data_IF_598691756584
#
_entry.id   IF_598691756584
#
_cell.length_a   1.000
_cell.length_b   1.000
_cell.length_c   1.000
_cell.angle_alpha   90.00
_cell.angle_beta   90.00
_cell.angle_gamma   90.00
#
_symmetry.space_group_name_H-M   'P 1'
#
loop_
_entity.id
_entity.type
_entity.pdbx_description
1 polymer ?
#
# COMPACT_ATOMS: atom_id res chain seq x y z
N UNK A 1 -5.63 -7.44 -13.49
CA UNK A 1 -4.89 -5.67 -13.56
C UNK A 1 -4.17 -5.43 -11.93
N UNK A 2 -3.14 -6.15 -12.45
CA UNK A 2 -2.11 -5.79 -11.24
C UNK A 2 -1.27 -4.88 -10.91
N UNK A 3 -2.05 -3.71 -11.89
CA UNK A 3 -0.65 -2.54 -11.88
C UNK A 3 -0.97 -1.47 -11.25
N UNK A 4 -1.81 -1.56 -10.19
CA UNK A 4 -2.21 -0.39 -9.55
C UNK A 4 -1.30 -0.42 -8.15
N UNK A 5 -1.00 0.54 -7.14
CA UNK A 5 -0.14 0.62 -6.07
C UNK A 5 -0.93 1.51 -5.12
N UNK A 6 -1.08 1.39 -4.31
CA UNK A 6 -1.39 3.01 -3.32
C UNK A 6 -0.37 2.37 -2.73
N UNK A 7 0.28 3.85 -1.66
CA UNK A 7 0.58 4.55 -0.81
C UNK A 7 -0.10 5.32 0.30
N UNK A 8 0.18 4.85 1.73
CA UNK A 8 -0.86 5.61 2.44
C UNK A 8 0.20 6.12 3.62
N UNK A 9 0.51 7.12 3.88
CA UNK A 9 1.24 7.50 5.08
C UNK A 9 0.22 7.73 6.57
N UNK A 10 0.15 7.37 7.08
CA UNK A 10 -0.51 7.42 8.33
C UNK A 10 -0.07 8.23 9.65
N UNK A 11 -0.74 8.45 10.67
CA UNK A 11 -0.20 9.05 11.99
C UNK A 11 -1.33 8.91 12.92
N UNK A 12 -1.07 9.00 14.09
CA UNK A 12 -2.10 8.62 15.56
C UNK A 12 -1.83 10.41 15.64
N UNK A 13 -2.85 11.30 15.18
CA UNK A 13 -3.46 12.20 15.39
C UNK A 13 -4.45 12.76 16.43
N UNK A 14 -4.03 12.94 17.72
CA UNK A 14 -5.04 12.87 18.95
C UNK A 14 -4.79 11.00 19.05
N UNK A 15 -6.39 11.09 19.14
CA UNK A 15 -6.38 9.25 19.93
C UNK A 15 -6.73 8.47 19.00
N UNK A 16 -7.11 9.03 17.26
CA UNK A 16 -7.37 8.00 16.33
C UNK A 16 -6.03 8.14 15.40
N UNK A 17 -5.50 7.11 14.23
CA UNK A 17 -5.01 6.80 13.62
C UNK A 17 -5.38 7.69 12.50
N UNK A 18 -5.33 8.48 11.46
CA UNK A 18 -5.39 9.45 10.74
C UNK A 18 -4.57 9.44 9.09
N UNK A 19 -5.25 9.13 7.69
CA UNK A 19 -4.12 9.45 6.88
C UNK A 19 -3.54 10.62 6.57
N UNK A 20 -2.40 11.17 6.67
CA UNK A 20 -1.72 12.50 6.26
C UNK A 20 -1.64 12.36 4.74
N UNK A 21 -1.32 11.18 3.89
CA UNK A 21 -1.31 11.35 2.78
C UNK A 21 -1.56 10.11 1.97
N UNK A 22 -1.58 10.36 0.45
CA UNK A 22 -2.41 8.74 0.02
C UNK A 22 -2.37 9.30 -0.84
N UNK A 23 -1.11 8.20 -2.04
CA UNK A 23 -1.61 8.43 -3.72
C UNK A 23 -1.84 6.99 -4.09
N UNK A 24 -1.75 7.43 -5.54
CA UNK A 24 -2.19 5.88 -6.49
C UNK A 24 -0.86 6.12 -7.59
N UNK A 25 -0.13 4.85 -7.60
CA UNK A 25 0.73 4.66 -8.59
C UNK A 25 0.33 3.39 -9.47
N UNK A 26 0.40 3.80 -10.41
CA UNK A 26 0.32 2.88 -11.97
C UNK A 26 1.34 2.04 -12.43
N UNK A 27 1.08 0.88 -12.78
CA UNK A 27 2.74 0.06 -13.23
C UNK A 27 4.04 -0.50 -12.15
N UNK A 28 3.60 -0.38 -11.02
CA UNK A 28 4.12 -0.75 -10.06
C UNK A 28 4.08 -2.26 -9.41
N UNK A 29 4.84 -3.19 -9.56
CA UNK A 29 4.67 -4.77 -9.34
C UNK A 29 5.69 -5.43 -8.86
N UNK A 30 5.60 -6.43 -7.87
CA UNK A 30 6.49 -7.52 -7.72
C UNK A 30 7.52 -6.62 -6.81
N UNK A 31 9.01 -7.14 -7.22
CA UNK A 31 9.78 -6.30 -6.77
C UNK A 31 10.18 -4.59 -6.77
N UNK A 32 9.65 -3.88 -8.01
CA UNK A 32 9.61 -2.76 -8.36
C UNK A 32 9.09 -2.05 -7.73
N UNK A 33 7.76 -2.64 -6.70
CA UNK A 33 6.92 -1.97 -5.61
C UNK A 33 7.91 -2.10 -4.32
N UNK A 34 8.49 -3.28 -4.03
CA UNK A 34 9.34 -3.51 -2.75
C UNK A 34 10.31 -2.19 -2.97
N UNK A 35 11.27 -2.32 -3.78
CA UNK A 35 12.16 -0.88 -4.27
C UNK A 35 11.58 0.28 -4.07
N UNK A 36 10.24 0.72 -4.35
CA UNK A 36 9.65 1.98 -4.32
C UNK A 36 9.43 2.06 -2.74
N UNK A 37 8.65 0.98 -1.82
CA UNK A 37 8.50 1.55 -0.70
C UNK A 37 9.36 1.17 0.44
N UNK A 38 10.91 0.46 -0.07
CA UNK A 38 12.17 0.97 0.34
C UNK A 38 12.44 2.43 0.35
N UNK A 39 12.63 2.71 -0.44
CA UNK A 39 12.42 4.75 -1.66
C UNK A 39 12.00 5.14 -0.45
N UNK A 40 10.78 5.30 -0.11
CA UNK A 40 9.77 5.89 0.77
C UNK A 40 10.23 5.57 1.92
N UNK A 41 10.25 4.56 2.46
CA UNK A 41 10.76 4.58 3.94
C UNK A 41 12.09 5.31 4.27
N UNK A 42 12.92 5.37 3.12
CA UNK A 42 14.01 5.74 3.40
C UNK A 42 13.95 7.52 3.42
N UNK A 43 13.17 7.58 2.84
CA UNK A 43 13.02 9.39 2.57
C UNK A 43 12.24 9.82 3.65
N UNK A 44 11.46 8.92 3.98
CA UNK A 44 10.40 9.47 5.40
C UNK A 44 11.52 9.18 6.73
N UNK A 45 12.48 7.93 7.11
CA UNK A 45 13.40 8.22 8.16
C UNK A 45 14.95 8.75 7.99
N UNK A 46 14.92 9.60 6.69
CA UNK A 46 15.98 10.74 7.18
C UNK A 46 15.85 12.21 7.80
N UNK A 47 17.07 11.99 8.60
CA UNK A 47 16.54 12.76 9.47
C UNK A 47 16.54 14.79 9.14
N UNK A 48 17.21 15.13 8.04
CA UNK A 48 16.78 16.24 7.07
C UNK A 48 15.85 16.63 6.83
N UNK A 49 14.50 15.47 6.75
CA UNK A 49 13.27 15.50 6.65
C UNK A 49 12.53 15.28 7.51
N UNK A 50 13.02 15.05 9.05
CA UNK A 50 11.88 15.32 10.58
C UNK A 50 11.31 16.86 10.58
N UNK A 51 12.21 17.60 10.29
CA UNK A 51 11.46 19.28 10.67
C UNK A 51 10.14 19.18 9.42
N UNK A 52 10.06 18.81 8.56
CA UNK A 52 9.35 19.03 7.67
C UNK A 52 7.74 18.04 8.06
N UNK A 53 8.08 16.29 8.44
CA UNK A 53 7.43 15.89 8.69
C UNK A 53 6.74 16.66 10.21
N UNK A 54 7.45 16.77 11.01
CA UNK A 54 6.61 17.71 12.73
C UNK A 54 5.99 18.54 12.72
N UNK A 55 6.46 19.68 11.66
CA UNK A 55 5.57 20.89 10.96
C UNK A 55 3.85 19.98 10.14
N UNK A 56 4.31 19.17 9.71
CA UNK A 56 2.61 18.31 8.73
C UNK A 56 1.92 17.77 10.16
N UNK A 57 2.49 16.84 11.01
CA UNK A 57 1.71 16.22 12.23
C UNK A 57 1.06 17.39 13.04
N UNK A 58 2.12 18.37 13.44
CA UNK A 58 1.39 19.70 14.08
C UNK A 58 0.18 20.13 13.17
N UNK A 59 0.53 20.75 11.76
CA UNK A 59 -0.54 21.11 11.62
C UNK A 59 -2.34 19.86 11.65
N UNK A 60 -1.96 18.43 11.17
CA UNK A 60 -2.58 17.44 11.66
C UNK A 60 -3.39 17.93 13.33
N UNK A 61 -2.52 17.65 13.80
CA UNK A 61 -3.17 17.70 14.97
C UNK A 61 -4.00 18.95 15.30
N UNK A 62 -3.53 19.98 14.92
CA UNK A 62 -4.41 21.81 14.99
C UNK A 62 -5.84 21.73 14.27
N UNK A 63 -6.17 20.20 13.52
CA UNK A 63 -7.23 20.21 12.51
C UNK A 63 -8.77 20.15 13.19
N UNK A 64 -9.63 21.12 12.80
CA UNK A 64 -11.05 20.04 14.11
C UNK A 64 -11.70 18.79 13.34
N UNK A 65 -12.20 18.18 13.98
CA UNK A 65 -12.36 16.82 14.45
C UNK A 65 -13.72 16.52 12.80
N UNK A 66 -14.21 17.78 12.34
CA UNK A 66 -15.18 17.48 11.09
C UNK A 66 -13.95 17.61 10.18
N UNK A 67 -12.86 18.05 9.88
CA UNK A 67 -12.30 17.98 8.91
C UNK A 67 -11.84 16.69 8.14
N UNK A 68 -11.73 15.72 9.56
CA UNK A 68 -11.46 14.43 8.38
C UNK A 68 -13.12 13.31 8.76
N UNK A 69 -13.56 14.20 8.59
CA UNK A 69 -15.27 13.33 8.54
C UNK A 69 -15.14 13.22 7.22
N UNK A 70 -15.30 12.36 6.30
CA UNK A 70 -15.78 12.48 4.64
C UNK A 70 -17.10 13.30 4.72
N UNK A 71 -18.21 13.11 5.05
CA UNK A 71 -19.08 13.61 4.63
C UNK A 71 -19.32 15.16 5.27
N UNK A 72 -18.56 16.11 5.81
CA UNK A 72 -18.29 17.24 5.79
C UNK A 72 -17.56 17.93 4.91
N UNK A 73 -16.92 17.18 3.87
CA UNK A 73 -15.90 17.56 2.88
C UNK A 73 -16.48 17.80 1.52
N UNK A 74 -17.50 17.92 1.42
CA UNK A 74 -18.57 18.57 0.23
C UNK A 74 -17.80 17.66 -1.15
N UNK A 75 -18.32 18.32 -2.25
CA UNK A 75 -18.41 18.55 -3.75
C UNK A 75 -17.09 18.91 -4.29
N UNK A 76 -16.24 17.67 -4.41
CA UNK A 76 -14.34 17.79 -4.88
C UNK A 76 -13.56 18.32 -5.65
N UNK A 77 -14.20 19.29 -6.37
CA UNK A 77 -13.32 19.52 -8.56
C UNK A 77 -12.26 20.55 -7.50
N UNK A 78 -11.70 20.99 -6.63
CA UNK A 78 -11.26 22.06 -6.06
C UNK A 78 -10.39 21.97 -5.02
N UNK A 79 -9.96 20.68 -4.80
CA UNK A 79 -9.10 20.80 -3.33
C UNK A 79 -7.63 20.65 -3.73
N UNK A 80 -7.13 20.92 -2.73
CA UNK A 80 -5.17 21.06 -2.86
C UNK A 80 -4.94 19.96 -2.01
N UNK A 81 -3.49 20.04 -2.14
CA UNK A 81 -2.80 18.85 -1.26
C UNK A 81 -2.76 19.91 0.16
N UNK A 82 -3.32 19.08 1.32
CA UNK A 82 -3.42 19.15 2.77
C UNK A 82 -2.06 19.02 3.35
N UNK A 83 -1.41 17.94 2.89
CA UNK A 83 -0.09 17.77 3.32
C UNK A 83 1.08 17.46 2.35
N UNK A 84 1.41 18.44 1.47
CA UNK A 84 2.39 18.90 0.93
C UNK A 84 3.62 18.10 0.29
N UNK A 85 4.23 18.19 1.87
CA UNK A 85 5.72 17.38 2.61
C UNK A 85 5.37 16.03 2.36
N UNK A 86 4.70 15.43 3.17
CA UNK A 86 4.24 13.54 2.95
C UNK A 86 3.51 13.54 1.56
N UNK A 87 2.75 14.27 0.86
CA UNK A 87 2.39 13.70 -0.74
C UNK A 87 3.65 14.04 -1.62
N UNK A 88 4.33 15.02 -1.57
CA UNK A 88 5.47 14.94 -2.25
C UNK A 88 6.29 13.45 -1.86
N UNK A 89 6.70 13.44 -1.11
CA UNK A 89 7.42 11.91 -0.17
C UNK A 89 7.15 10.61 -0.92
N UNK A 90 5.82 10.65 -0.70
CA UNK A 90 5.38 9.63 -1.30
C UNK A 90 5.43 9.32 -3.00
N UNK A 91 5.24 10.88 -3.49
CA UNK A 91 5.05 10.89 -5.08
C UNK A 91 6.56 10.67 -5.24
N UNK A 92 7.54 11.13 -4.86
CA UNK A 92 9.14 10.46 -5.49
C UNK A 92 9.73 9.23 -4.68
N UNK A 93 9.25 8.65 -3.78
CA UNK A 93 9.16 7.36 -3.05
C UNK A 93 8.72 6.06 -4.03
N UNK A 94 7.06 6.79 -4.87
CA UNK A 94 6.72 5.62 -5.66
C UNK A 94 7.12 5.64 -7.43
N UNK A 95 7.81 6.87 -7.42
CA UNK A 95 8.36 7.29 -8.50
C UNK A 95 9.10 6.24 -9.25
N UNK A 96 8.75 5.06 -10.23
CA UNK A 96 9.14 4.14 -11.17
C UNK A 96 9.63 5.16 -12.60
N UNK A 97 11.16 5.17 -12.70
CA UNK A 97 11.42 5.55 -14.07
C UNK A 97 11.82 4.13 -14.70
N UNK A 98 10.80 3.81 -15.84
CA UNK A 98 11.19 2.42 -16.74
C UNK A 98 12.55 3.03 -17.57
N UNK A 99 13.36 1.88 -18.27
CA UNK A 99 13.77 2.20 -18.82
C UNK A 99 13.37 2.96 -20.32
N UNK A 100 12.30 3.19 -20.68
CA UNK A 100 11.42 4.17 -21.60
C UNK A 100 11.47 5.32 -21.15
N UNK A 101 12.13 5.86 -20.21
CA UNK A 101 11.74 7.17 -19.14
C UNK A 101 10.15 7.89 -19.82
N UNK A 102 9.15 6.97 -19.90
CA UNK A 102 7.60 7.04 -19.60
C UNK A 102 7.44 7.29 -17.91
N UNK A 103 7.19 8.41 -17.76
CA UNK A 103 6.74 8.73 -15.75
C UNK A 103 5.84 7.58 -15.82
N UNK A 104 5.90 6.44 -14.47
CA UNK A 104 4.65 5.90 -14.53
C UNK A 104 3.59 6.92 -13.57
N UNK A 105 2.48 7.06 -13.90
CA UNK A 105 1.21 8.50 -13.42
C UNK A 105 1.05 7.88 -11.76
N UNK A 106 1.65 8.93 -10.89
CA UNK A 106 1.28 8.46 -9.72
C UNK A 106 0.47 10.12 -9.35
N UNK A 107 -0.72 10.02 -8.61
CA UNK A 107 -1.63 10.77 -8.49
C UNK A 107 -2.26 10.63 -7.11
N UNK A 108 -1.82 11.91 -6.25
CA UNK A 108 -2.46 12.57 -4.79
C UNK A 108 -4.18 11.75 -5.06
N UNK A 109 -4.33 10.63 -3.79
CA UNK A 109 -5.27 10.64 -3.70
C UNK A 109 -6.08 11.76 -2.16
N UNK A 110 -7.26 11.95 -2.35
CA UNK A 110 -8.05 12.82 -0.81
C UNK A 110 -7.69 11.69 0.07
N UNK A 111 -7.18 12.40 1.62
CA UNK A 111 -6.72 11.64 2.84
C UNK A 111 -7.78 11.23 2.94
N UNK A 112 -9.00 11.13 2.77
CA UNK A 112 -10.56 10.42 3.35
C UNK A 112 -9.93 9.07 2.98
N UNK A 113 -9.94 9.48 1.53
CA UNK A 113 -10.01 7.83 0.65
C UNK A 113 -9.82 6.75 1.35
N UNK A 114 -11.00 6.09 1.67
CA UNK A 114 -10.68 4.56 2.67
C UNK A 114 -9.55 3.56 1.56
N UNK A 115 -8.40 3.27 2.73
CA UNK A 115 -7.96 1.49 2.24
C UNK A 115 -9.11 0.10 1.30
N UNK A 116 -10.40 0.63 1.32
CA UNK A 116 -11.35 -0.85 0.85
C UNK A 116 -12.45 -0.43 0.06
N UNK A 117 -11.96 0.59 -0.92
CA UNK A 117 -12.63 1.90 -1.29
C UNK A 117 -12.24 1.85 -3.00
N UNK A 118 -10.93 1.03 -2.66
CA UNK A 118 -9.95 1.11 -4.35
C UNK A 118 -9.70 -0.02 -4.39
N UNK A 119 -9.83 -0.19 -5.57
CA UNK A 119 -9.68 -1.98 -6.48
C UNK A 119 -8.14 -1.91 -6.48
N UNK A 120 -7.39 -2.53 -5.94
CA UNK A 120 -6.13 -3.00 -5.67
C UNK A 120 -6.31 -4.45 -5.61
N UNK A 121 -6.11 -5.44 -6.45
CA UNK A 121 -5.88 -6.41 -6.28
C UNK A 121 -4.69 -7.25 -5.42
N UNK A 122 -4.00 -6.83 -5.70
CA UNK A 122 -2.47 -6.79 -4.81
C UNK A 122 -2.33 -5.79 -3.03
N UNK A 123 -3.25 -5.49 -2.79
CA UNK A 123 -3.12 -5.05 -1.10
C UNK A 123 -2.39 -3.41 -1.90
N UNK A 124 -2.10 -3.01 -0.46
CA UNK A 124 -2.04 -1.09 -0.58
C UNK A 124 -0.25 -1.34 0.94
N UNK A 125 0.24 -0.08 0.37
CA UNK A 125 1.32 0.15 1.44
C UNK A 125 0.90 1.06 2.23
N UNK A 126 0.97 0.81 3.71
CA UNK A 126 0.81 1.60 4.93
C UNK A 126 2.26 1.80 5.40
N UNK A 127 2.56 3.63 5.43
CA UNK A 127 3.35 4.03 6.48
C UNK A 127 3.17 4.74 7.60
N UNK A 128 3.47 4.22 8.70
CA UNK A 128 3.23 4.75 10.04
C UNK A 128 4.14 5.86 10.33
N UNK A 129 3.88 6.68 10.36
CA UNK A 129 4.78 8.41 10.64
C UNK A 129 4.52 8.52 12.04
N UNK A 130 3.87 8.00 13.32
CA UNK A 130 3.47 8.54 14.31
C UNK A 130 4.85 8.78 15.39
N UNK A 131 5.91 7.61 14.83
CA UNK A 131 6.78 7.90 15.50
C UNK A 131 8.19 8.53 14.83
N UNK A 132 8.12 9.74 13.92
CA UNK A 132 9.09 10.43 13.79
C UNK A 132 10.86 9.99 13.12
N UNK A 133 11.34 9.69 14.21
CA UNK A 133 12.73 8.95 13.88
C UNK A 133 12.69 7.50 13.41
N UNK A 134 11.28 6.97 13.89
CA UNK A 134 11.09 5.36 13.37
C UNK A 134 10.02 5.36 12.73
N UNK A 135 9.81 5.87 11.67
CA UNK A 135 8.73 5.39 10.69
C UNK A 135 8.72 3.82 10.30
N UNK A 136 7.40 2.97 10.41
CA UNK A 136 6.80 1.57 10.63
C UNK A 136 6.17 1.43 8.84
N UNK A 137 6.67 0.39 8.52
CA UNK A 137 5.69 -0.15 7.12
C UNK A 137 4.65 -1.06 7.10
N UNK A 138 4.24 -1.41 6.50
CA UNK A 138 3.36 -2.61 5.97
C UNK A 138 2.95 -3.06 4.51
N UNK A 139 2.64 -3.91 4.31
CA UNK A 139 2.12 -4.18 2.71
C UNK A 139 0.61 -4.59 3.64
N UNK A 140 -0.54 -4.30 3.37
CA UNK A 140 -2.18 -4.49 3.92
C UNK A 140 -2.98 -5.25 2.57
N UNK A 141 -3.04 -6.25 2.79
CA UNK A 141 -3.99 -7.38 1.17
C UNK A 141 -5.41 -7.00 1.93
N UNK A 142 -6.32 -6.66 0.98
CA UNK A 142 -7.80 -6.53 1.04
C UNK A 142 -8.14 -7.31 0.18
N UNK A 143 -8.91 -9.00 1.37
CA UNK A 143 -9.35 -9.71 0.81
C UNK A 143 -10.97 -9.50 0.41
N UNK A 144 -12.11 -9.33 -1.03
CA UNK A 144 -12.52 -9.41 -1.32
C UNK A 144 -13.48 -10.68 -0.62
N UNK A 145 -14.68 -11.17 -0.35
CA UNK A 145 -15.23 -12.11 -0.31
C UNK A 145 -15.97 -12.87 -1.73
N UNK A 146 -15.69 -14.27 -1.94
CA UNK A 146 -15.90 -14.87 -3.40
C UNK A 146 -16.81 -14.09 -4.58
N UNK A 147 -16.13 -14.60 -5.84
CA UNK A 147 -16.39 -14.06 -7.12
C UNK A 147 -17.86 -14.11 -7.40
N UNK A 148 -18.73 -14.67 -6.33
CA UNK A 148 -20.31 -14.59 -6.50
C UNK A 148 -21.27 -13.47 -6.29
N UNK A 149 -20.45 -12.45 -4.91
CA UNK A 149 -20.59 -10.90 -4.57
C UNK A 149 -20.27 -9.96 -5.47
N UNK A 150 -20.29 -10.10 -6.73
CA UNK A 150 -19.77 -8.95 -7.77
C UNK A 150 -20.22 -7.41 -7.31
N UNK A 151 -20.62 -7.16 -6.79
CA UNK A 151 -21.36 -5.68 -6.10
C UNK A 151 -21.24 -4.94 -5.44
N UNK A 152 -19.89 -5.06 -4.10
CA UNK A 152 -19.68 -4.34 -3.23
C UNK A 152 -18.36 -3.96 -2.68
N UNK A 153 -17.70 -4.43 -3.77
CA UNK A 153 -16.46 -3.77 -3.52
C UNK A 153 -15.69 -3.76 -2.30
N UNK A 154 -16.30 -4.35 -1.58
CA UNK A 154 -15.46 -4.05 0.18
C UNK A 154 -14.36 -5.34 0.31
N UNK A 155 -13.25 -4.55 1.04
CA UNK A 155 -12.56 -5.26 1.64
C UNK A 155 -13.16 -6.06 2.73
N UNK A 156 -12.94 -7.25 3.35
CA UNK A 156 -13.99 -8.31 4.26
C UNK A 156 -12.95 -9.17 4.82
N UNK A 157 -11.14 -9.24 4.72
CA UNK A 157 -10.44 -8.88 5.80
C UNK A 157 -9.06 -8.68 4.98
N UNK A 158 -8.42 -8.11 6.36
CA UNK A 158 -7.16 -7.69 6.14
C UNK A 158 -6.10 -8.23 6.27
N UNK A 159 -5.19 -8.61 5.67
CA UNK A 159 -3.65 -8.89 6.25
C UNK A 159 -2.89 -8.21 6.22
N UNK A 160 -1.76 -8.05 6.74
CA UNK A 160 -0.74 -7.33 6.90
C UNK A 160 0.76 -8.59 6.76
N UNK A 161 1.29 -7.91 5.56
CA UNK A 161 2.52 -8.59 5.25
C UNK A 161 3.43 -8.57 5.26
N UNK A 162 4.84 -8.86 5.37
CA UNK A 162 6.18 -7.85 5.33
C UNK A 162 6.04 -8.11 3.62
N UNK A 163 7.92 -7.91 3.40
CA UNK A 163 8.03 -7.82 2.03
C UNK A 163 8.00 -9.30 1.29
N UNK A 164 8.68 -9.84 1.86
CA UNK A 164 9.10 -11.41 1.29
C UNK A 164 7.45 -11.70 1.46
N UNK A 165 7.01 -12.05 1.73
CA UNK A 165 5.39 -12.88 2.11
C UNK A 165 4.51 -12.36 0.91
N UNK A 166 4.48 -11.11 0.23
CA UNK A 166 4.01 -10.36 -0.71
C UNK A 166 5.08 -10.44 -1.68
N UNK A 167 5.95 -11.03 -1.81
CA UNK A 167 6.42 -11.19 -3.48
C UNK A 167 6.08 -13.30 -3.47
N UNK A 168 6.49 -13.35 -2.63
CA UNK A 168 5.83 -15.32 -2.42
C UNK A 168 4.45 -15.53 -2.89
N UNK A 169 3.49 -14.36 -2.50
CA UNK A 169 2.45 -14.67 -3.04
C UNK A 169 2.10 -13.85 -4.28
N UNK A 170 2.55 -13.06 -4.73
CA UNK A 170 2.63 -12.40 -6.08
C UNK A 170 3.04 -13.59 -6.93
N UNK A 171 4.03 -14.20 -6.75
CA UNK A 171 4.75 -15.19 -7.53
C UNK A 171 3.83 -16.41 -7.94
N UNK A 172 3.45 -16.76 -6.65
CA UNK A 172 2.67 -17.94 -6.43
C UNK A 172 0.93 -17.79 -7.17
N UNK A 173 0.52 -16.18 -7.25
CA UNK A 173 -0.75 -16.03 -8.06
C UNK A 173 -0.35 -15.62 -9.67
N UNK A 174 0.66 -15.26 -9.83
CA UNK A 174 1.26 -15.31 -11.32
C UNK A 174 0.91 -17.10 -11.93
N UNK A 175 1.89 -18.30 -11.33
CA UNK A 175 2.11 -19.25 -11.91
C UNK A 175 0.61 -19.58 -12.15
N UNK A 176 -0.57 -19.32 -11.02
CA UNK A 176 -2.11 -19.61 -11.45
C UNK A 176 -2.74 -19.68 -12.68
N UNK A 177 -1.99 -18.32 -12.76
CA UNK A 177 -2.63 -17.37 -14.02
C UNK A 177 -1.77 -17.84 -15.53
N UNK A 178 -0.57 -18.24 -15.72
CA UNK A 178 -0.30 -18.63 -16.61
C UNK A 178 -0.42 -19.94 -16.76
N UNK A 179 -0.71 -21.09 -15.84
CA UNK A 179 -1.37 -22.37 -15.82
C UNK A 179 -2.84 -22.38 -16.34
N UNK A 180 -3.85 -21.40 -16.27
CA UNK A 180 -5.43 -21.03 -16.24
C UNK A 180 -5.19 -20.84 -17.86
N UNK A 181 -4.38 -20.22 -18.23
CA UNK A 181 -4.77 -19.78 -19.93
C UNK A 181 -3.65 -20.70 -20.47
N UNK A 182 -2.96 -21.73 -20.52
CA UNK A 182 -2.58 -22.63 -20.87
C UNK A 182 -3.92 -24.12 -21.01
N UNK A 183 -4.85 -23.70 -20.58
CA UNK A 183 -5.23 -25.03 -20.65
C UNK A 183 -6.92 -24.69 -21.22
N UNK A 184 -7.21 -24.11 -22.54
CA UNK A 184 -8.28 -23.77 -22.97
C UNK A 184 -8.71 -24.63 -24.06
N UNK A 185 -8.56 -25.98 -23.76
CA UNK A 185 -9.50 -27.28 -24.03
C UNK A 185 -10.10 -27.93 -22.64
N UNK A 186 -11.25 -27.76 -22.19
CA UNK A 186 -11.97 -28.65 -21.01
C UNK A 186 -12.29 -29.68 -21.69
N UNK A 187 -12.12 -30.78 -20.65
CA UNK A 187 -13.49 -30.79 -19.43
C UNK A 187 -12.83 -31.34 -18.25
N UNK A 188 -13.13 -31.07 -16.80
CA UNK A 188 -13.09 -31.77 -15.86
C UNK A 188 -12.74 -31.23 -14.66
N UNK A 189 -13.71 -31.70 -13.65
CA UNK A 189 -13.38 -30.60 -12.83
C UNK A 189 -12.95 -32.23 -11.41
N UNK A 190 -11.68 -31.77 -11.52
CA UNK A 190 -10.72 -32.25 -10.02
C UNK A 190 -10.15 -31.51 -9.10
N UNK A 191 -10.75 -31.44 -8.00
CA UNK A 191 -10.06 -31.02 -6.78
C UNK A 191 -8.84 -31.77 -6.18
N UNK A 192 -7.87 -31.14 -6.68
CA UNK A 192 -6.65 -31.65 -6.16
C UNK A 192 -5.93 -30.47 -5.72
N UNK A 193 -6.47 -29.76 -4.83
CA UNK A 193 -4.67 -28.57 -4.38
C UNK A 193 -3.63 -28.75 -4.52
N UNK A 194 -2.53 -28.65 -5.12
CA UNK A 194 -1.23 -28.74 -4.97
C UNK A 194 -0.80 -29.19 -3.34
N UNK A 195 -0.28 -29.87 -2.95
CA UNK A 195 0.62 -29.89 -1.59
C UNK A 195 1.51 -29.20 -1.71
N UNK A 196 1.17 -28.08 -1.01
CA UNK A 196 2.70 -26.75 -1.09
C UNK A 196 4.06 -27.45 -0.47
N UNK A 197 5.01 -27.62 -1.50
CA UNK A 197 6.12 -28.78 -1.41
C UNK A 197 6.98 -27.88 -0.28
N UNK A 198 7.89 -28.42 0.07
CA UNK A 198 8.89 -27.64 1.57
C UNK A 198 9.51 -26.70 0.60
N UNK A 199 9.52 -25.24 1.69
CA UNK A 199 10.00 -24.43 0.61
C UNK A 199 11.78 -24.49 0.73
N UNK A 200 11.90 -25.12 -0.65
CA UNK A 200 13.43 -24.39 -0.90
C UNK A 200 13.79 -23.04 -0.26
N UNK A 201 14.64 -22.48 0.18
CA UNK A 201 15.46 -21.73 0.57
C UNK A 201 15.00 -20.76 -0.31
N UNK A 202 14.08 -19.67 -0.35
CA UNK A 202 14.18 -18.77 -1.33
C UNK A 202 14.96 -17.50 -1.05
N UNK A 203 16.39 -17.52 -1.99
CA UNK A 203 16.83 -16.53 -2.10
C UNK A 203 16.16 -15.02 -2.70
N UNK A 204 15.63 -14.47 -1.41
CA UNK A 204 15.29 -13.33 -1.71
C UNK A 204 16.44 -12.18 -2.18
N UNK A 205 16.11 -11.16 -2.71
CA UNK A 205 17.08 -9.55 -3.42
C UNK A 205 17.48 -9.47 -1.64
N UNK A 206 18.18 -8.45 -1.75
CA UNK A 206 19.29 -7.51 -0.19
C UNK A 206 17.82 -6.51 -0.32
N UNK A 207 17.50 -6.15 -1.30
CA UNK A 207 15.74 -5.02 -0.29
C UNK A 207 14.71 -5.54 -0.17
N UNK A 208 14.40 -6.98 -0.59
CA UNK A 208 13.18 -7.29 0.09
C UNK A 208 13.75 -7.89 1.84
N UNK A 209 15.31 -8.29 1.75
CA UNK A 209 15.10 -8.44 3.43
C UNK A 209 15.99 -7.40 3.74
N UNK A 210 16.41 -5.76 3.22
CA UNK A 210 16.34 -4.73 3.81
C UNK A 210 14.80 -4.45 4.21
N UNK A 211 13.57 -4.42 3.70
CA UNK A 211 12.73 -3.70 3.81
C UNK A 211 11.86 -5.05 5.24
N UNK A 212 12.23 -6.27 5.14
CA UNK A 212 11.69 -7.16 6.46
C UNK A 212 12.89 -6.90 7.47
N UNK A 213 13.66 -6.25 7.75
CA UNK A 213 14.19 -5.86 8.94
C UNK A 213 13.59 -4.33 9.56
N UNK A 214 12.27 -3.75 8.81
CA UNK A 214 11.87 -2.73 9.63
C UNK A 214 10.59 -2.83 10.31
N UNK A 215 10.11 -2.35 11.48
CA UNK A 215 9.35 -2.59 11.85
C UNK A 215 8.09 -2.24 11.62
N UNK A 216 7.39 -3.67 11.55
CA UNK A 216 5.77 -3.65 10.87
C UNK A 216 4.42 -3.03 11.73
N UNK A 217 3.96 -2.01 10.91
CA UNK A 217 2.92 -1.83 11.34
C UNK A 217 1.64 -2.77 12.10
N UNK A 218 0.97 -2.68 13.00
CA UNK A 218 0.07 -3.95 13.60
C UNK A 218 -1.05 -3.85 13.20
N UNK A 219 -1.80 -4.92 12.92
CA UNK A 219 -3.27 -5.12 12.63
C UNK A 219 -4.22 -4.15 12.95
N UNK A 220 -4.29 -3.91 14.70
CA UNK A 220 -4.74 -2.72 15.51
C UNK A 220 -4.24 -2.05 15.37
N UNK A 221 -3.44 -1.42 14.79
CA UNK A 221 -3.23 0.08 14.56
C UNK A 221 -3.99 0.86 13.28
N UNK A 222 -4.75 0.00 12.63
CA UNK A 222 -5.21 0.24 11.65
C UNK A 222 -6.79 0.17 11.56
N UNK A 223 -7.10 -0.58 12.73
CA UNK A 223 -8.75 -0.80 12.69
C UNK A 223 -9.28 0.92 13.20
N UNK A 224 -8.29 2.11 13.56
CA UNK A 224 -8.95 3.24 13.62
C UNK A 224 -8.97 4.42 12.40
N UNK A 225 -8.01 3.76 11.20
CA UNK A 225 -7.73 4.44 9.99
C UNK A 225 -8.65 5.29 8.92
#
# INVERSE_FOLDING_TARGET
MRQRRQFYAIARVGERYRTIAAIHSQWLMELSAVRQYLVTLKILRAPRNFPAIRRELKLAASKPADFWNPCSRGDRSEWGIDFPFMTTALLLGSDVRPPSHALSPAHPLPIDTPPDQIQNGDGISIFDITEIGRPRYAMMRCVAKRPCDRHDGLCHSRSIMNASDYIRRYRAEDEIYDDANDHSDGPGCSNHGPALGNPVAEHFPDEVRELDAFPLVRCCDLDSV
#
